data_IF_195146716568
#
_entry.id   IF_195146716568
#
_cell.length_a   1.000
_cell.length_b   1.000
_cell.length_c   1.000
_cell.angle_alpha   90.00
_cell.angle_beta   90.00
_cell.angle_gamma   90.00
#
_symmetry.space_group_name_H-M   'P 1'
#
loop_
_entity.id
_entity.type
_entity.pdbx_description
1 polymer ?
#
# COMPACT_ATOMS: atom_id res chain seq x y z
N UNK A 1 -4.36 10.79 19.91
CA UNK A 1 -3.44 11.35 18.67
C UNK A 1 -2.12 11.90 18.84
N UNK A 2 -1.98 12.61 19.93
CA UNK A 2 -1.11 13.13 20.00
C UNK A 2 0.15 12.36 21.14
N UNK A 3 -0.37 11.64 21.67
CA UNK A 3 -0.01 10.87 22.74
C UNK A 3 1.49 9.47 21.72
N UNK A 4 0.77 9.53 20.04
CA UNK A 4 1.59 8.41 19.29
C UNK A 4 1.85 9.17 17.91
N UNK A 5 1.25 10.34 17.30
CA UNK A 5 1.34 10.99 16.62
C UNK A 5 2.76 12.41 16.42
N UNK A 6 3.29 12.80 16.52
CA UNK A 6 4.30 14.18 16.05
C UNK A 6 3.06 15.21 15.38
N UNK A 7 2.43 16.28 16.14
CA UNK A 7 1.09 16.74 15.69
C UNK A 7 1.66 17.97 15.09
N UNK A 8 3.52 18.39 16.00
CA UNK A 8 3.96 19.95 15.18
C UNK A 8 4.51 19.79 14.23
N UNK A 9 5.33 17.97 13.94
CA UNK A 9 5.94 17.97 12.36
C UNK A 9 4.64 17.72 11.34
N UNK A 10 3.77 17.33 12.16
CA UNK A 10 2.36 16.43 11.11
C UNK A 10 1.97 18.33 10.52
N UNK A 11 1.86 18.93 11.02
CA UNK A 11 1.27 20.66 10.87
C UNK A 11 1.94 21.38 10.80
N UNK A 12 3.31 21.55 10.33
CA UNK A 12 4.42 22.08 10.10
C UNK A 12 4.16 21.18 8.66
N UNK A 13 4.65 20.25 8.41
CA UNK A 13 4.75 18.87 6.96
C UNK A 13 3.61 19.75 5.95
N UNK A 14 2.07 19.71 6.38
CA UNK A 14 0.68 20.23 5.82
C UNK A 14 0.80 22.04 5.49
N UNK A 15 1.74 22.99 6.41
CA UNK A 15 1.94 23.84 5.85
C UNK A 15 3.22 24.46 4.84
N UNK A 16 3.83 23.47 4.73
CA UNK A 16 5.27 23.91 4.07
C UNK A 16 4.97 23.00 2.79
N UNK A 17 4.56 21.58 2.61
CA UNK A 17 4.83 21.22 1.47
C UNK A 17 2.94 21.03 0.89
N UNK A 18 2.34 21.16 1.52
CA UNK A 18 1.08 21.01 0.53
C UNK A 18 0.36 19.64 0.61
N UNK A 19 -0.60 19.75 0.11
CA UNK A 19 -1.57 18.00 -0.42
C UNK A 19 -1.69 17.98 -1.30
N UNK A 20 -2.64 18.98 -1.61
CA UNK A 20 -3.91 19.20 -3.04
C UNK A 20 -3.39 19.52 -4.30
N UNK A 21 -2.33 19.95 -4.38
CA UNK A 21 -1.49 20.78 -5.51
C UNK A 21 -0.86 20.07 -5.77
N UNK A 22 -0.16 18.60 -4.83
CA UNK A 22 0.99 18.44 -5.23
C UNK A 22 1.02 17.29 -6.59
N UNK A 23 2.00 16.90 -7.64
CA UNK A 23 1.63 16.23 -8.31
C UNK A 23 2.59 15.06 -8.15
N UNK A 24 2.21 13.96 -9.31
CA UNK A 24 1.29 13.57 -10.17
C UNK A 24 -0.37 13.37 -9.73
N UNK A 25 -0.57 13.31 -8.59
CA UNK A 25 -1.55 13.57 -7.67
C UNK A 25 -1.24 14.14 -6.38
N UNK A 26 -2.80 14.56 -5.66
CA UNK A 26 -2.79 15.01 -4.40
C UNK A 26 -2.13 14.09 -3.67
N UNK A 27 -0.61 14.39 -2.75
CA UNK A 27 0.10 13.58 -1.86
C UNK A 27 0.95 14.78 -0.70
N UNK A 28 1.45 14.24 0.15
CA UNK A 28 2.78 14.84 1.37
C UNK A 28 3.42 13.29 2.09
N UNK A 29 4.39 13.92 2.04
CA UNK A 29 5.43 13.20 2.49
C UNK A 29 5.85 13.87 4.15
N UNK A 30 5.47 12.88 5.06
CA UNK A 30 6.10 13.29 6.40
C UNK A 30 7.35 13.13 7.15
N UNK A 31 8.13 13.71 7.49
CA UNK A 31 8.93 13.00 8.25
C UNK A 31 9.14 12.97 9.66
N UNK A 32 9.22 11.88 10.73
CA UNK A 32 9.35 11.65 11.61
C UNK A 32 7.40 11.59 12.54
N UNK A 33 6.44 10.95 11.74
CA UNK A 33 5.32 10.96 12.10
C UNK A 33 4.91 10.67 13.07
N UNK A 34 5.28 9.57 13.44
CA UNK A 34 5.45 9.12 14.82
C UNK A 34 5.94 9.46 15.49
N UNK A 35 5.94 9.54 17.34
CA UNK A 35 6.89 9.86 18.06
C UNK A 35 7.64 8.59 18.24
N UNK A 36 8.53 8.58 18.26
CA UNK A 36 10.33 7.66 18.30
C UNK A 36 9.77 6.94 19.42
N UNK A 37 9.27 6.57 20.53
CA UNK A 37 8.72 5.77 21.48
C UNK A 37 7.48 4.49 20.61
N UNK A 38 7.07 5.18 19.92
CA UNK A 38 5.95 4.23 18.91
C UNK A 38 6.45 3.53 18.30
N UNK A 39 7.25 4.55 17.05
CA UNK A 39 7.99 4.08 15.93
C UNK A 39 8.89 2.79 16.49
N UNK A 40 9.51 3.00 17.61
CA UNK A 40 10.37 2.10 17.51
C UNK A 40 9.51 0.44 18.27
N UNK A 41 8.69 0.65 18.74
CA UNK A 41 7.89 -0.22 19.26
C UNK A 41 7.21 -0.82 18.28
N UNK A 42 6.71 -0.37 17.15
CA UNK A 42 5.96 -1.21 16.23
C UNK A 42 6.95 -1.28 15.52
N UNK A 43 8.39 -1.00 15.00
CA UNK A 43 9.46 -1.71 14.46
C UNK A 43 9.81 -3.24 15.09
N UNK A 44 10.07 -3.21 16.31
CA UNK A 44 10.45 -4.09 16.85
C UNK A 44 9.44 -5.15 16.92
N UNK A 45 7.64 -5.10 16.59
CA UNK A 45 6.77 -5.85 16.32
C UNK A 45 6.10 -7.06 14.77
N UNK A 46 7.19 -6.38 13.95
CA UNK A 46 7.41 -6.87 12.65
C UNK A 46 7.85 -8.33 13.41
N UNK A 47 6.70 -9.39 12.66
CA UNK A 47 7.32 -10.63 12.63
C UNK A 47 8.27 -11.39 11.67
N UNK A 48 9.10 -12.19 12.41
CA UNK A 48 9.97 -12.90 10.80
C UNK A 48 8.98 -13.43 10.34
N UNK A 49 9.14 -13.64 8.77
CA UNK A 49 8.75 -14.07 7.50
C UNK A 49 8.64 -15.80 7.98
N UNK A 50 7.36 -15.80 8.26
CA UNK A 50 6.80 -17.69 8.52
C UNK A 50 5.67 -17.56 7.99
N UNK A 51 5.03 -18.72 7.57
CA UNK A 51 3.96 -19.20 6.92
C UNK A 51 2.54 -18.57 7.33
N UNK A 52 2.45 -19.31 8.77
CA UNK A 52 1.65 -18.85 9.46
C UNK A 52 0.92 -17.63 9.91
N UNK A 53 2.04 -16.41 9.40
CA UNK A 53 2.22 -14.78 9.73
C UNK A 53 1.48 -14.23 8.53
N UNK A 54 1.64 -14.85 7.77
CA UNK A 54 1.93 -13.95 6.27
C UNK A 54 1.29 -14.27 4.94
N UNK A 55 0.70 -13.93 3.97
CA UNK A 55 0.34 -14.58 3.20
C UNK A 55 1.18 -14.21 2.09
N UNK A 56 1.55 -15.12 1.26
CA UNK A 56 2.69 -14.27 0.45
C UNK A 56 2.27 -14.43 -1.16
N UNK A 57 2.11 -12.96 -1.54
CA UNK A 57 1.81 -12.79 -2.91
C UNK A 57 3.01 -12.63 -3.81
N UNK A 58 3.15 -13.99 -4.63
CA UNK A 58 4.44 -14.14 -5.41
C UNK A 58 3.87 -14.06 -7.43
N UNK A 59 3.60 -13.30 -7.66
CA UNK A 59 2.88 -13.43 -9.49
C UNK A 59 3.76 -12.58 -10.38
N UNK A 60 3.82 -12.40 -11.38
CA UNK A 60 4.31 -11.32 -12.45
C UNK A 60 4.49 -9.79 -11.68
N UNK A 61 3.79 -9.55 -11.17
CA UNK A 61 3.25 -7.97 -10.84
C UNK A 61 3.76 -7.80 -9.61
N UNK A 62 3.91 -8.77 -8.54
CA UNK A 62 3.99 -8.25 -7.05
C UNK A 62 4.81 -9.76 -6.54
N UNK A 63 6.11 -9.49 -5.92
CA UNK A 63 7.03 -10.17 -4.59
C UNK A 63 5.92 -9.71 -3.08
N UNK A 64 5.75 -10.10 -2.53
CA UNK A 64 6.16 -9.19 -1.02
C UNK A 64 4.70 -10.44 -0.52
N UNK A 65 5.08 -9.84 1.11
CA UNK A 65 4.56 -10.56 2.29
C UNK A 65 3.21 -9.47 2.90
N UNK A 66 2.03 -9.90 2.93
CA UNK A 66 1.19 -9.21 3.81
C UNK A 66 0.35 -10.05 4.99
N UNK A 67 0.20 -9.27 6.14
CA UNK A 67 -0.27 -9.52 7.02
C UNK A 67 -1.74 -8.62 7.49
N UNK A 68 -2.56 -8.83 7.35
CA UNK A 68 -4.26 -8.20 7.58
C UNK A 68 -4.49 -8.65 8.89
N UNK A 69 -4.71 -9.36 9.22
CA UNK A 69 -4.80 -10.26 10.34
C UNK A 69 -4.16 -9.58 11.78
N UNK A 70 -5.13 -8.45 12.43
CA UNK A 70 -5.06 -7.57 12.94
C UNK A 70 -4.98 -8.09 14.66
N UNK A 71 -5.42 -8.91 14.95
CA UNK A 71 -5.46 -9.98 15.90
C UNK A 71 -4.50 -10.22 16.47
N UNK A 72 -3.32 -10.67 15.06
CA UNK A 72 -1.83 -11.29 15.34
C UNK A 72 -0.84 -10.57 15.54
N UNK A 73 -1.51 -8.91 15.50
CA UNK A 73 -0.02 -7.50 15.57
C UNK A 73 0.22 -7.27 16.84
N UNK A 74 0.92 -7.18 17.16
CA UNK A 74 1.69 -6.66 18.55
C UNK A 74 0.62 -5.25 19.27
N UNK A 75 1.33 -5.04 20.33
CA UNK A 75 0.20 -3.97 20.97
C UNK A 75 0.34 -2.94 20.67
N UNK A 76 1.92 -2.19 20.29
CA UNK A 76 2.31 -1.03 19.78
C UNK A 76 1.37 -1.16 18.71
N UNK A 77 1.38 -2.03 17.46
CA UNK A 77 1.45 -1.42 16.47
C UNK A 77 -0.29 -1.50 16.82
N UNK A 78 -0.99 -2.45 17.13
CA UNK A 78 -2.57 -2.55 17.46
C UNK A 78 -3.03 -0.55 17.95
N UNK A 79 -2.12 0.31 19.12
CA UNK A 79 -2.45 0.78 19.09
C UNK A 79 -1.99 2.11 18.20
N UNK A 80 -0.75 2.01 17.54
CA UNK A 80 -0.87 2.91 16.46
C UNK A 80 -1.92 3.07 15.72
N UNK A 81 -2.43 1.90 15.25
CA UNK A 81 -3.45 1.54 14.34
C UNK A 81 -4.74 2.43 14.65
N UNK A 82 -5.35 2.51 15.61
CA UNK A 82 -6.41 2.75 16.23
C UNK A 82 -6.27 3.71 16.79
N UNK A 83 -5.05 4.69 16.88
CA UNK A 83 -5.10 6.28 16.86
C UNK A 83 -5.46 6.31 15.31
N UNK A 84 -4.57 5.59 14.31
CA UNK A 84 -4.78 6.43 13.08
C UNK A 84 -5.83 6.16 12.25
N UNK A 85 -6.98 5.37 13.31
CA UNK A 85 -8.09 5.06 12.50
C UNK A 85 -9.26 6.02 13.75
N UNK A 86 -8.54 6.59 14.55
CA UNK A 86 -9.46 7.34 15.79
C UNK A 86 -9.91 8.26 14.74
N UNK A 87 -11.34 8.95 15.29
CA UNK A 87 -11.92 9.82 14.63
C UNK A 87 -11.59 11.27 14.91
N UNK A 88 -10.76 11.37 15.59
CA UNK A 88 -9.80 12.69 15.67
C UNK A 88 -8.87 12.85 14.55
N UNK A 89 -8.33 11.43 14.04
CA UNK A 89 -7.30 11.47 12.96
C UNK A 89 -7.95 11.47 12.01
N UNK A 90 -9.09 10.83 11.71
CA UNK A 90 -9.65 10.54 10.11
C UNK A 90 -10.54 11.91 9.93
N UNK A 91 -10.60 13.12 10.98
CA UNK A 91 -10.88 14.16 10.81
C UNK A 91 -10.37 15.43 10.51
N UNK A 92 -8.92 14.82 11.03
CA UNK A 92 -7.92 15.73 10.52
C UNK A 92 -7.16 15.51 8.64
N UNK A 93 -7.40 14.04 9.01
CA UNK A 93 -6.77 13.66 7.30
C UNK A 93 -8.38 13.96 6.27
N UNK A 94 -9.82 14.10 6.78
CA UNK A 94 -10.19 14.63 5.86
C UNK A 94 -10.44 15.94 5.46
N UNK A 95 -9.72 16.75 6.36
CA UNK A 95 -9.66 18.94 6.51
C UNK A 95 -8.27 18.72 5.45
N UNK A 96 -7.47 17.79 5.53
CA UNK A 96 -6.05 18.20 4.76
C UNK A 96 -6.12 17.59 3.45
N UNK A 97 -6.39 16.57 3.32
CA UNK A 97 -7.06 15.77 2.15
C UNK A 97 -8.32 16.33 0.87
N UNK A 98 -8.90 17.33 1.99
CA UNK A 98 -10.33 18.20 1.39
C UNK A 98 -11.22 16.96 1.19
N UNK A 99 -11.29 15.92 1.68
CA UNK A 99 -12.12 14.89 1.24
C UNK A 99 -12.95 14.57 2.47
N UNK A 100 -14.35 14.72 2.50
CA UNK A 100 -15.40 14.60 4.04
C UNK A 100 -15.70 13.30 3.88
N UNK A 101 -16.08 13.02 5.12
CA UNK A 101 -16.60 11.75 5.32
C UNK A 101 -15.95 10.38 4.94
N UNK A 102 -14.68 10.72 5.40
CA UNK A 102 -14.14 9.40 5.06
C UNK A 102 -14.15 8.40 6.33
N UNK A 103 -13.84 6.77 5.99
CA UNK A 103 -14.18 5.62 6.68
C UNK A 103 -13.23 4.90 6.44
N UNK A 104 -13.24 4.02 7.89
CA UNK A 104 -11.60 3.38 8.18
C UNK A 104 -12.46 2.12 6.96
N UNK A 105 -11.62 1.20 6.99
CA UNK A 105 -11.33 -0.46 6.82
C UNK A 105 -10.96 -0.76 7.94
N UNK A 106 -11.56 -1.58 8.79
CA UNK A 106 -11.18 -2.35 9.75
C UNK A 106 -11.14 -3.44 9.22
N UNK A 107 -10.97 -4.30 8.25
CA UNK A 107 -10.53 -5.58 7.35
C UNK A 107 -8.99 -5.73 7.04
N UNK A 108 -8.57 -4.12 6.20
CA UNK A 108 -7.53 -3.96 6.34
C UNK A 108 -7.18 -4.87 5.01
N UNK A 109 -8.43 -4.95 4.07
CA UNK A 109 -8.40 -5.71 2.64
C UNK A 109 -7.40 -5.07 1.61
N UNK A 110 -5.90 -5.61 1.20
CA UNK A 110 -4.78 -5.24 0.71
C UNK A 110 -4.20 -4.50 1.70
N UNK A 111 -4.56 -3.79 2.75
CA UNK A 111 -3.96 -2.99 3.47
C UNK A 111 -2.54 -4.05 4.81
N UNK A 112 -2.65 -3.77 5.68
CA UNK A 112 -2.31 -3.78 6.88
C UNK A 112 -0.53 -4.18 6.37
N UNK A 113 0.44 -4.92 7.65
CA UNK A 113 1.51 -5.11 7.40
C UNK A 113 2.14 -5.28 6.76
N UNK A 114 2.98 -5.05 5.43
CA UNK A 114 3.70 -5.72 4.42
C UNK A 114 5.31 -6.04 4.99
N UNK A 115 5.13 -6.75 4.05
CA UNK A 115 7.22 -6.87 3.76
C UNK A 115 7.87 -7.60 2.60
N UNK A 116 8.67 -6.88 1.90
CA UNK A 116 9.19 -7.38 0.79
C UNK A 116 10.94 -7.33 0.89
N UNK A 117 11.31 -8.74 1.18
CA UNK A 117 12.81 -9.02 1.22
C UNK A 117 13.81 -8.80 -0.50
N UNK A 118 14.71 -9.33 -0.36
CA UNK A 118 15.64 -9.34 -1.67
C UNK A 118 14.74 -9.78 -2.58
N UNK A 119 14.94 -9.23 -3.96
CA UNK A 119 14.25 -9.71 -5.14
C UNK A 119 13.03 -9.24 -5.39
N UNK A 120 11.85 -8.92 -3.70
CA UNK A 120 10.55 -8.02 -3.99
C UNK A 120 10.59 -7.25 -4.58
N UNK A 121 9.69 -6.88 -4.79
CA UNK A 121 8.76 -5.71 -6.01
C UNK A 121 7.28 -5.54 -5.91
N UNK A 122 6.96 -4.40 -5.98
CA UNK A 122 5.57 -4.30 -6.44
C UNK A 122 5.59 -3.66 -7.91
N UNK A 123 4.96 -4.14 -9.26
CA UNK A 123 4.83 -3.25 -10.55
C UNK A 123 3.80 -2.00 -10.26
N UNK A 124 4.17 -0.72 -11.15
CA UNK A 124 3.28 0.34 -11.22
C UNK A 124 1.53 0.09 -11.49
N UNK A 125 1.01 0.28 -10.52
CA UNK A 125 -0.35 0.28 -10.67
C UNK A 125 -0.88 1.35 -10.15
N UNK A 126 -2.19 1.42 -10.96
CA UNK A 126 -3.45 1.97 -9.54
C UNK A 126 -4.19 1.44 -9.11
N UNK A 127 -4.50 1.57 -7.56
CA UNK A 127 -5.30 0.79 -6.78
C UNK A 127 -6.79 0.18 -7.39
N UNK A 128 -7.42 -0.99 -6.71
CA UNK A 128 -8.55 -1.26 -6.52
C UNK A 128 -9.91 0.14 -6.08
N UNK A 129 -10.30 0.73 -6.88
CA UNK A 129 -11.19 1.63 -6.52
C UNK A 129 -12.55 1.51 -5.36
N UNK A 130 -12.91 -0.11 -5.12
CA UNK A 130 -13.99 -0.41 -4.64
C UNK A 130 -14.05 -1.38 -3.92
N UNK A 131 -14.25 -1.30 -1.93
CA UNK A 131 -13.93 -2.09 -1.42
C UNK A 131 -14.62 -3.21 -1.76
N UNK A 132 -14.27 -4.71 -1.43
CA UNK A 132 -14.68 -6.05 -2.57
C UNK A 132 -15.63 -6.63 -1.18
N UNK A 133 -15.97 -6.15 -0.08
CA UNK A 133 -17.04 -6.47 0.84
C UNK A 133 -17.90 -5.27 1.48
N UNK A 134 -17.32 -4.11 0.55
CA UNK A 134 -18.71 -3.05 0.97
C UNK A 134 -18.96 -2.29 -0.55
N UNK A 135 -19.45 -2.83 -1.45
CA UNK A 135 -20.18 -2.15 -2.82
C UNK A 135 -20.63 -0.80 -2.80
N UNK A 136 -20.51 0.33 -1.77
CA UNK A 136 -20.61 1.33 -1.85
C UNK A 136 -19.88 2.07 -1.18
N UNK A 137 -18.20 1.13 -0.86
CA UNK A 137 -17.20 1.94 -0.61
C UNK A 137 -15.81 2.67 -1.51
N UNK A 138 -16.14 3.87 -1.49
CA UNK A 138 -14.75 3.83 -2.56
C UNK A 138 -13.32 4.22 -1.72
N UNK A 139 -12.61 3.76 -2.38
CA UNK A 139 -11.00 4.00 -2.10
C UNK A 139 -10.77 5.47 -2.23
N UNK A 140 -10.35 6.42 -0.96
CA UNK A 140 -9.74 8.13 -1.38
C UNK A 140 -8.53 7.82 -1.08
N UNK A 141 -7.99 7.27 -0.11
CA UNK A 141 -6.86 8.33 0.58
C UNK A 141 -5.90 6.55 1.00
N UNK A 142 -4.55 7.03 0.87
CA UNK A 142 -3.48 5.47 1.02
C UNK A 142 -2.94 6.02 2.11
N UNK A 143 -2.45 5.63 3.38
CA UNK A 143 -1.45 5.67 4.28
C UNK A 143 -0.52 5.09 4.16
N UNK A 144 0.52 5.31 3.95
CA UNK A 144 2.01 4.15 3.73
C UNK A 144 2.90 4.31 5.02
N UNK A 145 2.95 4.14 6.18
CA UNK A 145 4.13 4.42 7.22
C UNK A 145 5.40 3.29 6.97
N UNK A 146 6.68 3.87 6.68
CA UNK A 146 7.42 3.09 6.38
C UNK A 146 8.30 2.76 8.14
N UNK A 147 8.77 1.33 7.59
CA UNK A 147 9.23 1.37 9.31
C UNK A 147 10.31 0.78 9.21
N UNK A 148 11.09 0.91 8.82
CA UNK A 148 12.83 0.36 8.58
C UNK A 148 13.64 1.90 9.28
N UNK A 149 14.38 1.01 9.98
CA UNK A 149 15.58 2.10 10.53
C UNK A 149 16.39 2.66 10.01
N UNK A 150 17.44 1.48 9.42
CA UNK A 150 18.52 1.94 8.09
C UNK A 150 18.38 1.81 6.90
N UNK A 151 17.56 2.10 6.24
CA UNK A 151 17.52 2.07 4.93
C UNK A 151 18.09 2.73 3.97
N UNK A 152 18.73 2.18 3.31
CA UNK A 152 19.97 2.60 2.54
C UNK A 152 19.75 2.38 1.14
N UNK A 153 20.30 4.01 0.33
CA UNK A 153 19.80 3.93 -1.08
C UNK A 153 20.37 2.88 -2.31
N UNK A 154 21.25 2.07 -2.12
CA UNK A 154 21.29 0.67 -2.74
C UNK A 154 20.37 -0.36 -2.50
N UNK A 155 19.76 -0.14 -1.83
CA UNK A 155 18.69 -1.42 -1.28
C UNK A 155 17.53 -1.23 -3.07
N UNK A 156 17.43 0.16 -3.34
CA UNK A 156 15.97 0.19 -4.03
C UNK A 156 14.90 0.43 -3.34
N UNK A 157 14.04 0.30 -3.31
CA UNK A 157 12.74 0.21 -3.02
C UNK A 157 11.97 1.36 -2.70
N UNK A 158 12.54 2.44 -3.28
CA UNK A 158 11.71 3.25 -3.40
C UNK A 158 10.22 3.71 -4.25
N UNK A 159 9.55 3.99 -3.48
CA UNK A 159 7.96 4.02 -4.31
C UNK A 159 8.00 5.50 -5.59
N UNK A 160 7.56 5.18 -6.62
CA UNK A 160 7.39 6.07 -7.51
C UNK A 160 6.03 6.24 -8.08
N UNK A 161 5.70 7.23 -8.07
CA UNK A 161 4.66 7.87 -8.40
C UNK A 161 4.09 8.75 -10.10
N UNK A 162 3.82 8.30 -10.27
CA UNK A 162 3.94 8.45 -12.21
C UNK A 162 2.86 9.35 -12.27
N UNK A 163 2.66 10.00 -13.15
CA UNK A 163 1.93 10.71 -14.32
C UNK A 163 0.90 9.93 -14.21
N UNK A 164 -0.22 10.71 -14.94
CA UNK A 164 -1.54 9.78 -15.12
C UNK A 164 -1.56 9.55 -16.33
N UNK A 165 -0.81 9.72 -17.02
CA UNK A 165 -0.66 9.31 -18.81
C UNK A 165 0.42 8.31 -18.72
N UNK A 166 0.97 7.70 -17.67
CA UNK A 166 2.17 6.74 -17.39
C UNK A 166 3.46 7.33 -18.17
N UNK A 167 3.83 8.53 -18.81
CA UNK A 167 4.64 8.57 -19.74
C UNK A 167 5.81 8.79 -18.56
N UNK A 168 5.59 9.43 -17.30
CA UNK A 168 7.30 9.79 -16.34
C UNK A 168 6.75 9.73 -14.89
N UNK A 169 8.09 8.95 -14.64
CA UNK A 169 7.91 9.01 -13.44
C UNK A 169 8.29 10.68 -12.26
N UNK A 170 7.09 10.97 -11.68
CA UNK A 170 7.33 12.34 -11.28
C UNK A 170 7.93 12.58 -10.07
N UNK A 171 7.66 11.60 -9.25
CA UNK A 171 8.39 11.42 -7.98
C UNK A 171 8.71 10.14 -7.19
N UNK A 172 9.70 9.60 -6.30
CA UNK A 172 10.49 9.04 -5.64
C UNK A 172 10.12 9.36 -4.21
N UNK A 173 9.73 8.01 -3.62
CA UNK A 173 9.78 8.33 -1.91
C UNK A 173 10.55 7.20 -1.66
N UNK A 174 11.79 7.48 -0.79
CA UNK A 174 12.46 6.65 -0.16
C UNK A 174 11.85 5.97 1.01
N UNK A 175 11.99 4.43 1.14
CA UNK A 175 10.93 4.06 2.36
C UNK A 175 12.06 4.03 3.93
N UNK A 176 11.93 5.66 3.89
CA UNK A 176 13.21 5.52 4.89
C UNK A 176 12.09 5.50 7.02
N UNK A 177 12.96 5.66 7.60
CA UNK A 177 13.25 5.73 8.93
C UNK A 177 11.84 6.64 9.37
N UNK A 178 10.65 5.69 9.84
CA UNK A 178 9.58 7.29 10.45
C UNK A 178 8.99 8.23 9.24
N UNK A 179 8.85 7.77 7.83
CA UNK A 179 8.29 8.39 6.92
C UNK A 179 6.98 7.73 6.44
N UNK A 180 5.93 8.87 6.16
CA UNK A 180 4.73 8.34 6.02
C UNK A 180 4.44 8.98 4.43
N UNK A 181 3.95 8.20 3.49
CA UNK A 181 3.36 9.46 3.02
C UNK A 181 1.84 8.72 2.00
N UNK A 182 1.04 9.94 2.53
CA UNK A 182 -0.18 9.74 2.65
C UNK A 182 -0.44 10.30 0.93
N UNK A 183 -1.45 9.50 0.19
CA UNK A 183 -1.77 10.38 -1.16
C UNK A 183 -3.32 10.17 -1.18
N UNK A 184 -3.77 10.70 -2.58
CA UNK A 184 -5.05 10.22 -2.97
C UNK A 184 -4.79 8.97 -3.88
N UNK A 185 -6.05 8.10 -3.71
CA UNK A 185 -6.04 6.34 -5.03
C UNK A 185 -7.52 7.39 -5.98
N UNK A 186 -7.06 6.90 -6.87
CA UNK A 186 -8.36 6.99 -8.06
C UNK A 186 -7.98 6.23 -8.96
N UNK A 187 -8.67 6.61 -10.55
CA UNK A 187 -8.29 5.38 -11.35
C UNK A 187 -6.41 5.78 -11.98
N UNK A 188 -6.41 6.57 -11.73
CA UNK A 188 -4.81 6.82 -12.73
C UNK A 188 -3.93 7.61 -11.69
N UNK A 189 -3.90 7.37 -10.50
CA UNK A 189 -2.90 7.18 -9.37
C UNK A 189 -1.90 6.27 -9.19
N UNK A 190 -0.96 5.94 -10.53
CA UNK A 190 -0.14 5.35 -10.81
C UNK A 190 0.81 5.17 -9.29
N UNK A 191 0.93 4.20 -8.80
CA UNK A 191 2.27 4.21 -8.18
C UNK A 191 3.17 2.74 -7.99
N UNK A 192 4.13 2.36 -7.28
CA UNK A 192 4.40 1.16 -7.25
C UNK A 192 6.29 1.20 -6.74
N UNK A 193 7.00 -0.11 -6.38
CA UNK A 193 8.34 0.10 -6.49
C UNK A 193 8.44 -1.33 -7.57
N UNK A 194 9.16 -0.86 -8.46
CA UNK A 194 9.19 -1.79 -9.72
C UNK A 194 9.93 -2.88 -9.72
N UNK A 195 11.13 -2.02 -9.39
CA UNK A 195 12.55 -2.55 -9.56
C UNK A 195 13.03 -3.94 -8.29
N UNK A 196 13.54 -4.89 -8.33
CA UNK A 196 13.64 -5.51 -7.25
C UNK A 196 14.58 -5.10 -6.16
N UNK A 197 14.34 -5.73 -4.97
CA UNK A 197 15.51 -4.99 -3.73
C UNK A 197 16.26 -5.80 -3.88
N UNK A 198 17.36 -4.89 -3.58
CA UNK A 198 18.84 -5.88 -3.20
C UNK A 198 19.35 -5.46 -2.00
N UNK A 199 18.67 -6.06 -0.78
CA UNK A 199 19.16 -6.12 0.48
C UNK A 199 19.65 -7.44 0.85
N UNK A 200 20.25 -7.42 1.70
CA UNK A 200 21.18 -7.70 2.69
C UNK A 200 20.15 -9.09 3.15
N UNK A 201 20.63 -10.59 3.38
CA UNK A 201 20.05 -11.50 3.87
C UNK A 201 19.37 -11.07 5.65
N UNK A 202 18.30 -11.14 5.59
CA UNK A 202 17.54 -11.22 7.00
C UNK A 202 17.07 -9.24 6.70
N UNK A 203 17.49 -8.46 5.61
CA UNK A 203 17.21 -7.15 6.09
C UNK A 203 15.53 -6.96 4.86
N UNK A 204 14.55 -6.57 5.11
CA UNK A 204 13.14 -6.36 4.43
C UNK A 204 12.66 -4.80 4.32
N UNK A 205 12.23 -4.27 3.86
CA UNK A 205 11.30 -3.09 3.47
C UNK A 205 10.30 -3.60 3.77
N UNK A 206 9.83 -3.15 5.21
CA UNK A 206 8.59 -2.91 5.91
C UNK A 206 7.52 -1.73 5.87
N UNK A 207 6.75 -1.81 5.43
CA UNK A 207 5.43 -0.68 5.90
C UNK A 207 4.39 -1.32 6.63
N UNK A 208 3.67 -0.39 6.92
CA UNK A 208 2.20 -0.13 7.10
C UNK A 208 1.04 0.46 6.67
N UNK A 209 0.36 -0.25 5.98
CA UNK A 209 -0.54 0.68 5.25
C UNK A 209 -2.02 0.21 5.39
N UNK A 210 -2.67 1.53 6.03
CA UNK A 210 -3.64 2.01 5.79
C UNK A 210 -4.62 2.79 5.02
N UNK A 211 -6.27 1.95 4.82
CA UNK A 211 -6.83 2.34 3.36
C UNK A 211 -8.32 3.58 4.18
N UNK A 212 -8.11 4.48 3.52
CA UNK A 212 -9.38 5.15 3.95
C UNK A 212 -10.99 5.50 2.36
N UNK A 213 -11.98 5.07 3.00
CA UNK A 213 -12.90 5.03 2.00
C UNK A 213 -14.32 6.19 2.23
N UNK A 214 -14.69 6.35 1.14
CA UNK A 214 -15.80 7.35 1.57
C UNK A 214 -17.41 6.44 1.11
N UNK A 215 -18.03 6.65 1.61
CA UNK A 215 -19.48 6.17 1.29
C UNK A 215 -19.88 6.66 -0.35
N UNK A 216 -20.75 5.88 -1.17
CA UNK A 216 -20.99 6.26 -2.72
C UNK A 216 -21.86 5.69 -2.89
N UNK A 217 -23.09 6.19 -3.36
CA UNK A 217 -24.35 5.90 -4.20
C UNK A 217 -23.96 5.24 -5.55
N UNK A 218 -23.22 5.31 -6.07
CA UNK A 218 -22.64 4.58 -7.36
C UNK A 218 -21.25 4.86 -7.54
N UNK A 219 -20.72 4.11 -6.82
CA UNK A 219 -18.98 4.25 -6.71
C UNK A 219 -18.25 3.88 -8.26
N UNK A 220 -17.65 4.14 -8.68
CA UNK A 220 -16.75 3.48 -10.02
C UNK A 220 -16.65 2.52 -9.61
N UNK A 221 -16.14 1.11 -10.54
CA UNK A 221 -15.91 0.01 -9.41
C UNK A 221 -14.41 -0.29 -10.41
N UNK A 222 -13.67 -0.32 -10.28
CA UNK A 222 -12.24 -1.32 -11.15
C UNK A 222 -11.31 -1.97 -9.74
N UNK A 223 -11.28 -3.38 -10.63
CA UNK A 223 -10.00 -3.96 -10.18
C UNK A 223 -8.57 -2.98 -10.40
N UNK A 224 -7.40 -3.67 -9.51
CA UNK A 224 -6.01 -3.09 -9.51
C UNK A 224 -5.12 -3.00 -10.88
N UNK A 225 -4.79 -1.65 -11.30
CA UNK A 225 -4.61 -1.38 -12.94
C UNK A 225 -3.04 -1.29 -13.05
N UNK A 226 -2.80 -2.78 -13.39
CA UNK A 226 -0.86 -2.72 -13.50
C UNK A 226 -1.01 -2.02 -15.10
N UNK A 227 0.19 -1.48 -14.59
CA UNK A 227 1.02 -0.86 -16.06
C UNK A 227 2.21 -0.84 -15.98
N UNK A 228 3.13 -1.41 -17.07
CA UNK A 228 4.20 -1.00 -17.32
C UNK A 228 4.90 -0.09 -17.88
N UNK A 229 6.49 0.11 -17.57
CA UNK A 229 7.16 1.33 -17.25
C UNK A 229 7.23 1.84 -18.83
N UNK A 230 7.55 2.94 -18.91
CA UNK A 230 8.51 2.92 -20.51
C UNK A 230 9.77 1.99 -20.13
N UNK A 231 10.19 1.55 -21.11
CA UNK A 231 11.63 1.01 -20.65
C UNK A 231 11.74 -0.66 -20.36
N UNK A 232 10.14 -1.31 -19.87
CA UNK A 232 9.96 -2.61 -19.45
C UNK A 232 10.21 -3.51 -20.51
N UNK A 233 9.92 -3.16 -21.93
CA UNK A 233 10.11 -4.04 -23.15
C UNK A 233 9.60 -5.32 -23.09
N UNK A 234 9.71 -6.31 -22.95
CA UNK A 234 9.12 -7.56 -23.49
C UNK A 234 8.36 -7.66 -21.99
N UNK A 235 8.60 -7.40 -21.18
CA UNK A 235 7.71 -7.62 -19.87
C UNK A 235 6.39 -6.71 -19.42
N UNK A 236 6.33 -5.97 -20.23
CA UNK A 236 4.50 -5.54 -20.55
C UNK A 236 4.17 -6.13 -21.06
N UNK A 237 3.97 -7.50 -22.09
CA UNK A 237 3.00 -8.57 -22.17
C UNK A 237 2.83 -9.05 -21.16
N UNK A 238 3.71 -9.77 -20.31
CA UNK A 238 3.73 -10.55 -19.34
C UNK A 238 2.64 -9.24 -17.88
N UNK A 239 3.13 -8.00 -17.53
CA UNK A 239 2.24 -7.71 -17.25
C UNK A 239 0.92 -7.48 -17.09
N UNK A 240 0.84 -7.71 -18.82
CA UNK A 240 -1.01 -7.24 -18.94
C UNK A 240 -1.37 -8.57 -19.36
N UNK A 241 -0.71 -9.69 -19.59
CA UNK A 241 -1.81 -10.99 -19.23
C UNK A 241 -2.12 -11.32 -17.63
N UNK A 242 -0.92 -10.98 -17.08
CA UNK A 242 -1.22 -11.02 -15.57
C UNK A 242 -2.88 -10.50 -15.16
N UNK A 243 -2.49 -9.05 -15.48
CA UNK A 243 -3.37 -8.39 -15.10
C UNK A 243 -5.15 -8.54 -15.84
N UNK A 244 -5.10 -9.33 -16.72
CA UNK A 244 -6.15 -9.49 -17.44
C UNK A 244 -6.74 -11.03 -16.42
N UNK A 245 -5.81 -11.72 -15.82
CA UNK A 245 -6.20 -13.05 -15.01
C UNK A 245 -6.78 -12.57 -13.89
N UNK A 246 -5.58 -11.80 -13.17
CA UNK A 246 -6.49 -11.57 -12.35
C UNK A 246 -7.84 -10.07 -12.15
N UNK A 247 -8.39 -9.68 -12.97
CA UNK A 247 -9.57 -9.04 -13.41
C UNK A 247 -11.09 -10.47 -13.73
N UNK A 248 -10.51 -11.26 -14.40
CA UNK A 248 -11.16 -12.34 -14.49
C UNK A 248 -11.50 -13.06 -12.85
N UNK A 249 -10.34 -13.04 -12.15
CA UNK A 249 -10.53 -13.50 -11.05
C UNK A 249 -11.27 -12.81 -9.83
N UNK A 250 -11.13 -10.98 -9.92
CA UNK A 250 -11.62 -10.36 -9.23
C UNK A 250 -13.41 -10.53 -9.54
N UNK A 251 -13.52 -10.60 -10.46
CA UNK A 251 -15.06 -10.15 -11.45
C UNK A 251 -15.74 -12.05 -10.98
N UNK A 252 -15.55 -12.73 -10.76
CA UNK A 252 -15.40 -14.22 -10.32
C UNK A 252 -15.87 -14.12 -8.64
N UNK A 253 -14.68 -13.40 -7.94
CA UNK A 253 -14.85 -13.68 -6.32
C UNK A 253 -15.88 -12.17 -5.99
N UNK A 254 -16.59 -10.90 -6.88
CA UNK A 254 -17.72 -10.31 -6.74
C UNK A 254 -18.82 -11.33 -7.09
N UNK A 255 -18.43 -11.84 -7.60
CA UNK A 255 -19.91 -13.03 -8.40
C UNK A 255 -20.29 -14.15 -7.69
N UNK A 256 -19.41 -14.57 -7.20
CA UNK A 256 -19.25 -15.83 -6.70
C UNK A 256 -18.93 -15.87 -5.31
N UNK A 257 -19.01 -15.05 -4.38
CA UNK A 257 -18.34 -14.65 -3.19
C UNK A 257 -17.21 -15.87 -3.02
N UNK A 258 -16.17 -16.18 -3.41
CA UNK A 258 -15.29 -17.21 -3.75
C UNK A 258 -13.84 -16.68 -2.87
N UNK A 259 -13.53 -17.00 -1.95
CA UNK A 259 -12.55 -17.68 -1.03
C UNK A 259 -11.21 -17.05 -1.37
N UNK A 260 -10.27 -16.28 -0.52
CA UNK A 260 -8.72 -16.12 -1.19
C UNK A 260 -7.80 -17.13 -1.57
N UNK A 261 -8.53 -18.40 -0.76
CA UNK A 261 -7.39 -19.79 -0.24
C UNK A 261 -8.07 -20.43 -2.02
N UNK A 262 -8.62 -20.24 -3.07
CA UNK A 262 -8.80 -20.72 -4.24
C UNK A 262 -8.49 -20.12 -4.96
N UNK A 263 -8.47 -18.69 -5.12
CA UNK A 263 -7.64 -18.07 -6.06
C UNK A 263 -5.45 -18.13 -6.12
N UNK A 264 -5.48 -18.57 -5.22
CA UNK A 264 -3.93 -18.92 -4.53
C UNK A 264 -3.62 -20.33 -5.07
N UNK A 265 -4.35 -20.98 -4.87
CA UNK A 265 -4.40 -22.40 -5.99
C UNK A 265 -4.27 -22.40 -7.09
N UNK A 266 -5.12 -21.47 -7.81
CA UNK A 266 -5.38 -21.48 -9.45
C UNK A 266 -4.07 -20.85 -9.91
N UNK A 267 -3.73 -19.65 -9.42
CA UNK A 267 -2.60 -18.96 -9.55
C UNK A 267 -1.43 -19.43 -9.48
N UNK A 268 -1.38 -19.94 -8.41
CA UNK A 268 -0.16 -21.11 -8.04
C UNK A 268 0.14 -22.04 -8.67
N UNK A 269 -1.26 -22.72 -9.50
CA UNK A 269 -0.62 -23.65 -10.46
C UNK A 269 -0.43 -22.76 -12.00
N UNK A 270 -0.57 -21.96 -12.17
CA UNK A 270 -0.46 -21.53 -13.82
C UNK A 270 1.33 -21.63 -13.47
N UNK A 271 1.79 -20.73 -12.07
CA UNK A 271 3.14 -20.45 -11.96
C UNK A 271 3.85 -21.89 -11.92
N UNK A 272 3.54 -23.31 -11.19
CA UNK A 272 4.01 -24.16 -11.46
C UNK A 272 4.25 -24.81 -12.85
N UNK A 273 3.17 -24.88 -13.68
CA UNK A 273 2.98 -24.82 -15.12
C UNK A 273 4.52 -23.94 -16.07
N UNK A 274 4.66 -22.95 -15.54
CA UNK A 274 5.72 -22.29 -16.03
C UNK A 274 6.90 -22.44 -15.63
N UNK A 275 7.19 -23.19 -14.37
CA UNK A 275 8.60 -23.33 -13.76
C UNK A 275 8.88 -25.32 -14.51
N UNK A 276 8.28 -25.58 -15.29
CA UNK A 276 8.18 -26.52 -16.06
C UNK A 276 9.06 -26.18 -17.51
#
# INVERSE_FOLDING_TARGET
>A
MADVVNIAALEQAVSTNGYRDNTPYPHIVLENFLRDEWFEAVVAEFPAIAAEKWTNYSHVNERKFANQKYETWGSATRHVVSVLNSPAFVDWLGRVTGIEGLIIDESFEGGGMHQSIAGGYLNVHADFTVHPHHRHWQRRVNLLLYCNRDWRSEYGGELELWSRDMKRCEKRVAPLKNRVLIFNTDMDSFHGHPDPLTTPVGVARQSLALYYFTQEEAPVVRSTEYRARPGDGAKRALIFADKQALRGFDWAKRRFNIGNDFASRVLGAVERFRRR
#
